data_IF_832627248766
#
_entry.id   IF_832627248766
#
_cell.length_a   1.000
_cell.length_b   1.000
_cell.length_c   1.000
_cell.angle_alpha   90.00
_cell.angle_beta   90.00
_cell.angle_gamma   90.00
#
_symmetry.space_group_name_H-M   'P 1'
#
loop_
_entity.id
_entity.type
_entity.pdbx_description
1 polymer ?
#
# COMPACT_ATOMS: atom_id res chain seq x y z
N UNK A 1 -2.36 -0.26 -22.90
CA UNK A 1 -2.40 -1.18 -22.52
C UNK A 1 -1.95 -1.21 -20.92
N UNK A 2 -0.73 -0.29 -20.90
CA UNK A 2 0.12 -0.29 -19.44
C UNK A 2 -1.10 0.10 -17.97
N UNK A 3 -2.12 0.90 -18.85
CA UNK A 3 -3.25 1.65 -17.43
C UNK A 3 -4.32 0.28 -17.00
N UNK A 4 -4.31 -0.40 -18.35
CA UNK A 4 -5.21 -1.69 -17.69
C UNK A 4 -5.23 -2.39 -16.89
N UNK A 5 -3.66 -2.53 -16.52
CA UNK A 5 -3.42 -2.98 -15.05
C UNK A 5 -4.13 -2.40 -13.85
N UNK A 6 -3.60 -1.29 -13.85
CA UNK A 6 -3.89 -0.77 -12.35
C UNK A 6 -5.79 -0.94 -12.58
N UNK A 7 -6.50 -0.48 -13.36
CA UNK A 7 -7.63 -0.64 -13.46
C UNK A 7 -8.69 -2.13 -12.61
N UNK A 8 -7.92 -2.87 -13.71
CA UNK A 8 -7.74 -4.01 -13.26
C UNK A 8 -7.74 -4.81 -11.67
N UNK A 9 -6.47 -4.34 -11.27
CA UNK A 9 -6.18 -4.19 -9.58
C UNK A 9 -7.14 -3.63 -8.63
N UNK A 10 -7.78 -2.27 -8.67
CA UNK A 10 -9.01 -1.68 -8.71
C UNK A 10 -9.85 -2.22 -8.65
N UNK A 11 -10.69 -2.83 -9.35
CA UNK A 11 -11.69 -3.80 -9.57
C UNK A 11 -11.47 -4.59 -8.45
N UNK A 12 -10.23 -5.61 -8.71
CA UNK A 12 -10.03 -6.92 -7.48
C UNK A 12 -10.19 -6.17 -6.22
N UNK A 13 -9.63 -5.06 -5.42
CA UNK A 13 -10.19 -4.31 -4.44
C UNK A 13 -11.49 -4.58 -3.87
N UNK A 14 -11.87 -3.93 -5.10
CA UNK A 14 -13.55 -2.99 -4.74
C UNK A 14 -14.09 -4.60 -4.94
N UNK A 15 -14.01 -5.68 -6.03
CA UNK A 15 -14.82 -6.94 -5.33
C UNK A 15 -14.37 -7.52 -4.29
N UNK A 16 -13.54 -7.44 -4.11
CA UNK A 16 -13.21 -8.33 -2.34
C UNK A 16 -13.14 -7.48 -1.47
N UNK A 17 -13.59 -6.11 -1.22
CA UNK A 17 -14.32 -5.25 -0.29
C UNK A 17 -15.63 -5.57 -0.23
N UNK A 18 -16.23 -4.64 -1.06
CA UNK A 18 -18.06 -4.53 -1.77
C UNK A 18 -18.45 -5.63 -1.25
N UNK A 19 -18.23 -6.82 -2.62
CA UNK A 19 -18.94 -8.01 -3.14
C UNK A 19 -19.29 -9.50 -2.35
N UNK A 20 -17.08 -9.86 -2.22
CA UNK A 20 -17.18 -11.12 -1.06
C UNK A 20 -16.98 -10.54 0.10
N UNK A 21 -16.52 -9.00 0.51
CA UNK A 21 -16.58 -8.77 2.51
C UNK A 21 -15.57 -9.53 3.14
N UNK A 22 -14.29 -9.46 2.06
CA UNK A 22 -12.96 -10.00 2.19
C UNK A 22 -12.27 -9.32 2.36
N UNK A 23 -10.87 -8.99 3.28
CA UNK A 23 -10.19 -8.13 3.45
C UNK A 23 -9.06 -9.04 2.59
N UNK A 24 -9.13 -10.34 3.18
CA UNK A 24 -7.98 -11.20 2.13
C UNK A 24 -8.37 -11.41 0.59
N UNK A 25 -9.60 -11.80 -0.10
CA UNK A 25 -10.06 -11.77 -1.02
C UNK A 25 -9.57 -10.22 -1.44
N UNK A 26 -9.56 -9.45 -1.19
CA UNK A 26 -9.18 -8.28 -1.61
C UNK A 26 -7.71 -8.09 -2.10
N UNK A 27 -6.70 -8.44 -0.85
CA UNK A 27 -5.31 -8.30 -1.09
C UNK A 27 -4.83 -9.71 -1.98
N UNK A 28 -5.39 -10.76 -2.07
CA UNK A 28 -4.97 -11.82 -2.52
C UNK A 28 -5.49 -11.66 -4.14
N UNK A 29 -6.71 -10.93 -4.30
CA UNK A 29 -7.15 -10.59 -5.57
C UNK A 29 -6.80 -9.90 -6.95
N UNK A 30 -5.87 -8.89 -5.81
CA UNK A 30 -5.02 -7.74 -6.58
C UNK A 30 -3.73 -8.12 -6.56
N UNK A 31 -3.47 -9.11 -5.93
CA UNK A 31 -1.81 -9.46 -6.35
C UNK A 31 -2.02 -10.64 -7.26
N UNK A 32 -3.04 -11.50 -7.40
CA UNK A 32 -3.17 -12.17 -8.57
C UNK A 32 -3.18 -11.12 -10.08
N UNK A 33 -4.12 -10.50 -9.89
CA UNK A 33 -4.14 -9.37 -11.04
C UNK A 33 -2.77 -8.51 -11.25
N UNK A 34 -1.61 -8.02 -10.28
CA UNK A 34 -0.73 -7.40 -10.73
C UNK A 34 0.06 -8.28 -11.32
N UNK A 35 0.19 -9.87 -10.63
CA UNK A 35 0.85 -10.82 -11.18
C UNK A 35 0.93 -11.46 -12.75
N UNK A 36 -0.62 -11.35 -13.00
CA UNK A 36 -1.06 -11.57 -13.94
C UNK A 36 -0.54 -10.87 -15.67
N UNK A 37 -0.84 -9.22 -14.57
CA UNK A 37 -0.12 -7.90 -15.78
C UNK A 37 0.85 -8.30 -15.83
N UNK A 38 2.45 -8.64 -14.96
CA UNK A 38 3.07 -8.54 -15.48
C UNK A 38 3.99 -9.78 -16.18
N UNK A 39 3.45 -10.86 -15.86
CA UNK A 39 3.73 -11.94 -16.68
C UNK A 39 3.36 -11.24 -18.02
N UNK A 40 2.02 -10.67 -18.57
CA UNK A 40 1.53 -10.80 -19.68
C UNK A 40 2.56 -9.59 -20.37
N UNK A 41 2.83 -8.55 -19.57
CA UNK A 41 3.49 -7.47 -19.87
C UNK A 41 4.46 -7.51 -20.37
N UNK A 42 5.60 -8.72 -19.26
CA UNK A 42 7.10 -9.05 -19.12
C UNK A 42 8.31 -7.61 -19.38
N UNK A 43 7.77 -6.84 -18.18
CA UNK A 43 8.60 -5.76 -18.40
C UNK A 43 10.11 -5.97 -18.31
N UNK A 44 10.72 -5.33 -19.08
CA UNK A 44 12.44 -5.45 -19.27
C UNK A 44 13.14 -4.59 -17.65
N UNK A 45 12.85 -5.31 -16.77
CA UNK A 45 13.10 -5.08 -15.78
C UNK A 45 13.45 -5.99 -14.66
N UNK A 46 14.59 -6.21 -14.55
CA UNK A 46 14.95 -7.42 -13.43
C UNK A 46 14.61 -7.53 -12.26
N UNK A 47 14.22 -8.59 -11.53
CA UNK A 47 14.01 -8.71 -10.70
C UNK A 47 14.66 -8.21 -9.37
N UNK A 48 16.07 -8.54 -9.65
CA UNK A 48 17.18 -8.12 -8.55
C UNK A 48 17.17 -6.92 -8.13
N UNK A 49 16.38 -5.64 -8.70
CA UNK A 49 16.30 -4.78 -8.79
C UNK A 49 15.10 -4.32 -7.18
N UNK A 50 14.37 -5.24 -6.72
CA UNK A 50 13.82 -4.86 -5.55
C UNK A 50 15.23 -5.11 -4.21
N UNK A 51 16.24 -5.65 -4.57
CA UNK A 51 17.34 -6.37 -3.42
C UNK A 51 17.92 -4.99 -3.60
N UNK A 52 17.96 -4.27 -4.84
CA UNK A 52 19.08 -3.25 -4.99
C UNK A 52 18.82 -1.94 -4.04
N UNK A 53 20.28 -1.48 -3.84
CA UNK A 53 20.24 -0.14 -2.85
C UNK A 53 21.56 0.18 -3.04
N UNK A 54 21.87 1.74 -3.47
CA UNK A 54 22.71 1.75 -3.55
C UNK A 54 23.34 2.86 -2.00
N UNK A 55 22.46 3.62 -1.51
CA UNK A 55 22.54 4.58 -0.55
C UNK A 55 22.20 4.20 0.57
N UNK A 56 22.53 3.42 1.49
CA UNK A 56 22.05 2.91 2.81
C UNK A 56 21.35 4.24 4.12
N UNK A 57 21.19 5.48 3.43
CA UNK A 57 20.85 6.29 4.15
C UNK A 57 19.14 6.43 3.70
N UNK A 58 19.13 5.72 2.75
CA UNK A 58 17.43 5.91 2.01
C UNK A 58 16.89 4.85 2.41
N UNK A 59 17.54 3.68 2.70
CA UNK A 59 17.06 2.00 4.12
C UNK A 59 16.08 3.05 5.22
N UNK A 60 17.19 3.96 5.57
CA UNK A 60 16.84 4.24 7.48
C UNK A 60 15.84 5.41 7.17
N UNK A 61 16.24 6.75 5.92
CA UNK A 61 15.18 7.60 6.33
C UNK A 61 13.60 7.08 5.59
N UNK A 62 13.43 6.18 4.60
CA UNK A 62 12.94 5.16 4.34
C UNK A 62 11.90 4.47 5.66
N UNK A 63 12.33 3.80 6.36
CA UNK A 63 11.93 2.82 7.58
C UNK A 63 10.91 4.10 8.66
N UNK A 64 12.35 5.03 8.78
CA UNK A 64 11.66 5.96 10.00
C UNK A 64 10.77 6.70 9.40
N UNK A 65 10.58 7.28 8.61
CA UNK A 65 9.50 8.30 8.10
C UNK A 65 8.34 7.61 7.80
N UNK A 66 8.59 6.28 7.21
CA UNK A 66 6.98 5.30 6.80
C UNK A 66 6.74 5.03 8.01
N UNK A 67 7.59 4.10 9.22
CA UNK A 67 7.35 3.65 10.02
C UNK A 67 6.55 4.46 11.13
N UNK A 68 6.57 6.03 11.32
CA UNK A 68 5.86 6.96 11.91
C UNK A 68 4.30 6.73 11.85
N UNK A 69 4.42 6.99 10.68
CA UNK A 69 3.00 6.94 10.05
C UNK A 69 2.06 6.28 11.10
N UNK A 70 2.22 4.71 11.50
CA UNK A 70 1.32 4.05 11.88
C UNK A 70 1.24 4.97 13.83
N UNK A 71 2.51 5.17 14.33
CA UNK A 71 2.67 5.56 15.38
C UNK A 71 1.79 6.68 15.46
N UNK A 72 1.79 7.60 14.90
CA UNK A 72 0.68 8.96 14.42
C UNK A 72 -0.72 8.82 14.18
N UNK A 73 -1.29 7.48 13.55
CA UNK A 73 -2.63 6.94 13.64
C UNK A 73 -2.71 6.25 14.99
N UNK A 74 -1.71 5.69 15.32
CA UNK A 74 -2.40 5.75 17.10
C UNK A 74 -2.35 6.18 17.78
N UNK A 75 -1.62 7.42 17.68
CA UNK A 75 -2.05 8.59 18.81
C UNK A 75 -2.89 9.64 18.57
N UNK A 76 -3.00 9.78 17.21
CA UNK A 76 -3.94 10.44 17.02
C UNK A 76 -5.11 9.73 15.76
N UNK A 77 -5.85 8.75 17.28
CA UNK A 77 -6.77 7.68 16.54
C UNK A 77 -8.45 8.47 16.39
N UNK A 78 -8.47 8.95 17.30
CA UNK A 78 -9.86 9.98 17.54
C UNK A 78 -9.74 10.83 16.68
N UNK A 79 -8.54 11.70 16.09
CA UNK A 79 -8.79 12.63 15.28
C UNK A 79 -9.30 12.14 13.88
N UNK A 80 -9.50 10.65 13.70
CA UNK A 80 -9.52 10.64 12.06
C UNK A 80 -10.90 10.35 12.46
N UNK A 81 -11.53 10.23 12.79
CA UNK A 81 -13.09 10.31 12.89
C UNK A 81 -13.66 8.47 12.45
N UNK A 82 -13.00 7.57 13.21
CA UNK A 82 -13.54 6.34 12.92
C UNK A 82 -14.90 6.11 13.38
N UNK A 83 -15.77 5.36 12.87
CA UNK A 83 -17.04 5.12 13.39
C UNK A 83 -17.13 4.06 14.41
N UNK A 84 -17.82 4.08 15.75
CA UNK A 84 -17.66 3.50 16.64
C UNK A 84 -18.06 1.62 16.26
N UNK A 85 -18.55 1.58 14.88
CA UNK A 85 -18.80 0.45 14.76
C UNK A 85 -17.78 -0.81 13.94
N UNK A 86 -16.47 0.42 13.79
CA UNK A 86 -15.67 -0.28 13.14
C UNK A 86 -15.01 -1.70 13.09
N UNK A 87 -14.85 -1.80 14.10
CA UNK A 87 -14.40 -3.31 15.21
C UNK A 87 -15.48 -4.54 14.19
N UNK A 88 -17.12 -4.34 13.95
CA UNK A 88 -17.76 -4.74 13.33
C UNK A 88 -18.14 -5.03 11.93
N UNK A 89 -17.12 -3.76 11.77
CA UNK A 89 -16.78 -4.03 10.23
C UNK A 89 -15.66 -4.53 9.62
N UNK A 90 -14.89 -4.38 10.16
CA UNK A 90 -13.42 -5.23 10.89
C UNK A 90 -13.70 -6.60 10.47
N UNK A 91 -14.62 -6.89 11.39
CA UNK A 91 -14.73 -8.58 11.53
C UNK A 91 -15.60 -9.23 10.55
N UNK A 92 -16.78 -8.47 9.66
CA UNK A 92 -17.27 -8.53 8.66
C UNK A 92 -16.38 -8.35 7.48
N UNK A 93 -15.32 -8.35 7.35
CA UNK A 93 -14.38 -8.65 6.55
C UNK A 93 -13.28 -9.43 6.44
N UNK A 94 -13.58 -10.43 7.76
CA UNK A 94 -13.14 -11.67 8.07
C UNK A 94 -11.54 -11.30 8.72
N UNK A 95 -11.24 -10.05 9.18
CA UNK A 95 -10.73 -10.30 10.16
C UNK A 95 -10.74 -10.35 11.76
N UNK A 96 -10.70 -11.97 11.71
CA UNK A 96 -11.05 -12.23 13.83
C UNK A 96 -9.67 -12.18 14.14
N UNK A 97 -9.70 -12.64 15.30
CA UNK A 97 -8.53 -12.77 16.00
C UNK A 97 -7.28 -14.36 15.62
N UNK A 98 -8.14 -14.66 15.23
CA UNK A 98 -7.27 -16.14 14.47
C UNK A 98 -6.54 -15.37 13.24
N UNK A 99 -6.88 -14.67 12.50
CA UNK A 99 -7.12 -14.36 10.80
C UNK A 99 -5.57 -13.01 10.99
N UNK A 100 -5.93 -12.04 11.46
CA UNK A 100 -5.64 -11.03 12.09
C UNK A 100 -4.17 -10.85 12.11
N UNK A 101 -3.31 -11.93 12.62
CA UNK A 101 -1.55 -11.36 12.93
C UNK A 101 -1.37 -12.26 11.52
N UNK A 102 -1.38 -13.44 10.79
CA UNK A 102 -1.34 -14.48 9.68
C UNK A 102 -1.80 -12.69 8.68
N UNK A 103 -2.33 -12.07 8.57
CA UNK A 103 -3.01 -11.08 7.84
C UNK A 103 -2.03 -9.67 7.90
N UNK A 104 -1.59 -9.21 8.99
CA UNK A 104 -0.53 -8.42 9.06
C UNK A 104 0.64 -8.79 8.82
N UNK A 105 1.08 -10.11 9.12
CA UNK A 105 2.21 -10.25 8.71
C UNK A 105 2.48 -10.80 6.94
N UNK A 106 1.50 -10.82 6.08
CA UNK A 106 1.42 -11.29 4.85
C UNK A 106 1.51 -9.93 4.30
N UNK A 107 0.86 -9.13 4.78
CA UNK A 107 0.37 -7.79 4.29
C UNK A 107 1.89 -6.72 4.43
N UNK A 108 2.31 -6.92 5.49
CA UNK A 108 3.83 -6.12 5.54
C UNK A 108 4.76 -6.88 5.34
N UNK A 109 4.85 -8.14 4.94
CA UNK A 109 5.85 -8.82 4.18
C UNK A 109 5.78 -8.85 3.01
N UNK A 110 4.64 -9.39 2.00
CA UNK A 110 4.73 -10.02 1.27
C UNK A 110 4.39 -8.23 -0.06
N UNK A 111 2.79 -7.79 0.66
CA UNK A 111 3.05 -6.85 -0.59
C UNK A 111 3.65 -5.89 -0.84
N UNK A 112 4.43 -5.28 -0.45
CA UNK A 112 5.23 -4.70 -0.83
C UNK A 112 6.82 -4.70 -1.72
N UNK A 113 6.91 -6.15 -1.69
CA UNK A 113 7.66 -6.54 -2.94
C UNK A 113 6.47 -6.46 -3.75
N UNK A 114 5.35 -6.73 -4.17
CA UNK A 114 4.62 -6.67 -5.07
C UNK A 114 4.21 -5.51 -5.54
N UNK A 115 3.77 -4.41 -4.58
CA UNK A 115 3.39 -3.63 -5.42
C UNK A 115 5.01 -2.55 -5.92
N UNK A 116 6.16 -2.50 -5.29
CA UNK A 116 6.69 -1.58 -5.28
C UNK A 116 7.23 -1.86 -6.67
N UNK A 117 7.28 -3.33 -7.05
CA UNK A 117 7.74 -3.22 -8.59
C UNK A 117 6.89 -3.33 -9.61
N UNK A 118 5.54 -3.02 -9.06
CA UNK A 118 4.66 -3.35 -10.22
C UNK A 118 4.53 -1.20 -10.41
N UNK A 119 4.16 -0.50 -9.07
CA UNK A 119 4.40 0.48 -9.19
C UNK A 119 5.41 1.50 -9.83
N UNK A 120 6.95 1.55 -8.76
CA UNK A 120 7.87 2.04 -9.03
C UNK A 120 8.29 1.51 -10.09
N UNK A 121 8.72 0.27 -9.90
CA UNK A 121 9.18 -0.46 -11.62
C UNK A 121 8.60 -0.59 -12.60
N UNK A 122 7.48 -1.43 -12.62
CA UNK A 122 6.90 -1.56 -14.33
C UNK A 122 6.15 0.02 -14.73
N UNK A 123 5.24 0.83 -13.37
CA UNK A 123 4.53 1.64 -13.72
C UNK A 123 5.37 2.85 -13.49
N UNK A 124 6.29 3.07 -13.21
CA UNK A 124 7.16 4.11 -12.95
C UNK A 124 7.39 5.15 -13.79
N UNK A 125 8.32 6.15 -13.20
CA UNK A 125 9.02 7.08 -14.64
C UNK A 125 9.81 7.96 -13.29
N UNK A 126 10.50 8.50 -14.35
CA UNK A 126 11.94 9.41 -14.14
C UNK A 126 11.44 10.85 -13.76
N UNK A 127 10.74 11.18 -13.92
CA UNK A 127 10.01 12.36 -13.58
C UNK A 127 10.28 13.00 -12.25
N UNK A 128 11.37 13.95 -12.05
CA UNK A 128 11.25 14.69 -10.88
C UNK A 128 9.39 15.06 -10.21
N UNK A 129 8.67 15.39 -11.02
CA UNK A 129 7.36 15.79 -10.97
C UNK A 129 6.84 14.97 -10.28
N UNK A 130 5.37 14.99 -9.93
CA UNK A 130 3.83 14.37 -9.46
C UNK A 130 3.97 13.33 -10.61
N UNK A 131 3.71 12.05 -10.75
CA UNK A 131 3.10 11.43 -11.60
C UNK A 131 1.64 10.62 -11.79
N UNK A 132 1.14 10.80 -12.90
CA UNK A 132 0.24 9.65 -12.81
C UNK A 132 -0.08 8.38 -12.07
N UNK A 133 1.08 7.56 -11.90
CA UNK A 133 1.44 6.39 -11.41
C UNK A 133 1.53 6.59 -9.47
N UNK A 134 1.66 8.12 -9.38
CA UNK A 134 1.70 8.29 -7.66
C UNK A 134 0.05 8.70 -7.40
N UNK A 135 -0.93 8.71 -8.54
CA UNK A 135 -1.59 9.38 -7.99
C UNK A 135 -2.93 7.99 -7.88
N UNK A 136 -2.58 6.99 -9.04
CA UNK A 136 -3.26 5.62 -9.03
C UNK A 136 -2.40 5.26 -8.23
N UNK A 137 -1.33 5.12 -8.09
CA UNK A 137 -1.20 3.98 -6.23
C UNK A 137 -1.99 4.95 -5.24
N UNK A 138 -2.32 5.91 -5.19
CA UNK A 138 -3.16 6.52 -3.75
C UNK A 138 -4.31 6.14 -3.85
N UNK A 139 -4.88 6.22 -5.20
CA UNK A 139 -6.53 6.13 -5.27
C UNK A 139 -7.12 4.89 -5.23
N UNK A 140 -6.70 3.44 -5.09
CA UNK A 140 -6.94 2.58 -4.73
C UNK A 140 -7.46 2.55 -3.13
N UNK A 141 -6.64 2.88 -2.24
CA UNK A 141 -6.61 3.05 -1.11
C UNK A 141 -8.06 3.56 -0.21
N UNK A 142 -8.58 4.48 -1.52
CA UNK A 142 -10.04 5.08 -1.12
C UNK A 142 -11.31 3.62 -0.98
N UNK A 143 -11.03 2.72 -1.92
CA UNK A 143 -12.03 1.93 -1.48
C UNK A 143 -11.62 1.08 -0.37
N UNK A 144 -10.59 1.02 0.38
CA UNK A 144 -10.52 0.68 1.58
C UNK A 144 -11.06 1.90 2.80
N UNK A 145 -10.78 3.06 2.74
CA UNK A 145 -11.38 4.07 3.80
C UNK A 145 -12.93 4.46 3.88
N UNK A 146 -13.38 4.24 2.46
CA UNK A 146 -14.87 5.06 2.16
C UNK A 146 -15.72 4.04 3.80
N UNK A 147 -16.68 5.20 4.30
CA UNK A 147 -17.39 4.08 5.00
C UNK A 147 -16.37 3.94 6.40
N UNK A 148 -15.16 4.09 6.91
CA UNK A 148 -14.76 3.71 7.46
C UNK A 148 -13.60 4.53 8.17
N UNK A 149 -13.77 5.74 7.86
CA UNK A 149 -13.15 7.16 8.44
C UNK A 149 -13.97 8.46 7.87
N UNK A 150 -13.81 9.76 8.46
CA UNK A 150 -14.83 10.62 8.01
C UNK A 150 -13.91 10.94 6.70
N UNK A 151 -14.78 11.97 5.35
CA UNK A 151 -13.92 12.34 4.23
C UNK A 151 -12.75 13.17 4.84
N UNK A 152 -12.83 14.04 5.31
CA UNK A 152 -11.33 15.20 6.19
C UNK A 152 -10.11 13.56 6.16
N UNK A 153 -10.39 12.98 6.71
CA UNK A 153 -9.45 11.98 6.99
C UNK A 153 -8.73 10.98 5.47
N UNK A 154 -9.96 10.70 5.05
CA UNK A 154 -9.98 9.57 3.62
C UNK A 154 -9.03 11.18 2.59
N UNK A 155 -9.29 12.17 2.31
CA UNK A 155 -8.64 13.34 1.71
C UNK A 155 -7.02 13.11 2.33
N UNK A 156 -6.88 13.42 3.60
CA UNK A 156 -5.50 13.55 4.17
C UNK A 156 -4.73 12.47 4.01
N UNK A 157 -5.04 11.25 4.07
CA UNK A 157 -4.51 9.72 4.15
C UNK A 157 -4.19 9.60 2.03
N UNK A 158 -5.06 9.89 1.64
CA UNK A 158 -4.67 9.59 -0.09
C UNK A 158 -3.60 10.87 -0.26
N UNK A 159 -3.73 12.35 0.33
CA UNK A 159 -2.65 13.24 -0.38
C UNK A 159 -1.52 12.40 0.48
N UNK A 160 -0.99 11.86 1.91
CA UNK A 160 -0.14 11.36 2.36
C UNK A 160 0.23 9.86 1.39
N UNK A 161 -0.42 9.47 0.85
CA UNK A 161 -0.40 8.29 0.12
C UNK A 161 0.46 8.55 -1.48
N UNK A 162 0.02 9.67 -1.74
CA UNK A 162 0.72 10.43 -3.15
C UNK A 162 1.54 10.96 -2.76
N UNK A 163 2.30 11.53 -1.79
CA UNK A 163 3.53 12.03 -1.01
C UNK A 163 4.13 10.83 -0.80
N UNK A 164 4.17 9.52 -0.27
CA UNK A 164 4.83 8.22 -0.04
C UNK A 164 4.95 8.01 -1.41
N UNK A 165 4.06 8.04 -2.61
CA UNK A 165 4.32 7.15 -3.74
C UNK A 165 5.28 7.99 -4.52
N UNK A 166 5.16 9.48 -4.62
CA UNK A 166 6.05 10.34 -5.17
C UNK A 166 7.65 10.30 -4.47
N UNK A 167 7.69 10.21 -3.47
CA UNK A 167 8.69 10.21 -2.43
C UNK A 167 9.42 8.92 -2.68
N UNK A 168 9.10 7.56 -2.93
CA UNK A 168 9.83 6.60 -3.19
C UNK A 168 9.80 6.17 -4.53
N UNK A 169 9.08 6.74 -5.16
CA UNK A 169 9.92 6.82 -6.62
C UNK A 169 10.95 7.73 -7.26
N UNK A 170 11.25 9.02 -5.91
CA UNK A 170 12.46 9.44 -6.22
C UNK A 170 13.66 8.79 -5.68
N UNK A 171 13.51 8.01 -4.47
CA UNK A 171 14.29 7.09 -4.08
C UNK A 171 14.28 6.07 -5.16
N UNK A 172 13.90 5.24 -5.17
CA UNK A 172 14.07 4.17 -6.70
C UNK A 172 14.58 4.83 -7.93
N UNK A 173 14.28 5.67 -8.08
CA UNK A 173 15.70 6.43 -9.13
C UNK A 173 16.67 6.54 -8.61
N UNK A 174 17.07 7.23 -8.09
CA UNK A 174 18.16 7.65 -7.20
C UNK A 174 19.11 6.23 -6.88
N UNK A 175 18.53 5.61 -6.42
CA UNK A 175 19.35 4.48 -5.71
C UNK A 175 19.37 3.63 -6.98
N UNK A 176 18.97 3.52 -8.19
CA UNK A 176 18.82 2.40 -9.08
C UNK A 176 18.12 1.00 -8.83
N UNK A 177 17.62 1.43 -8.03
CA UNK A 177 16.73 0.22 -7.32
C UNK A 177 15.84 0.35 -6.17
N UNK A 178 15.15 -0.66 -5.65
CA UNK A 178 13.33 -0.67 -5.06
C UNK A 178 13.90 -1.03 -3.27
N UNK A 179 15.06 -1.46 -2.90
CA UNK A 179 15.11 -2.28 -1.13
C UNK A 179 14.44 -0.77 -0.71
N UNK A 180 15.19 0.34 -0.39
CA UNK A 180 14.60 1.40 0.16
C UNK A 180 13.19 1.42 0.17
N UNK A 181 12.31 2.03 -0.92
CA UNK A 181 10.81 1.66 -0.98
C UNK A 181 10.13 0.66 -0.34
N UNK A 182 10.52 -0.62 -0.62
CA UNK A 182 10.06 -2.01 0.10
C UNK A 182 9.86 -1.63 1.24
N UNK A 183 11.33 -1.40 1.93
CA UNK A 183 11.59 -1.68 3.67
C UNK A 183 10.64 -0.55 4.03
N UNK A 184 10.37 0.81 3.07
CA UNK A 184 9.83 1.83 3.84
C UNK A 184 8.17 1.25 3.72
N UNK A 185 7.76 0.75 2.82
CA UNK A 185 6.51 0.46 2.52
C UNK A 185 6.12 -0.80 3.81
N UNK A 186 7.20 -1.63 4.31
CA UNK A 186 6.49 -3.05 4.58
C UNK A 186 6.33 -2.16 5.97
N UNK A 187 7.32 -1.16 7.08
CA UNK A 187 7.04 -0.53 7.99
C UNK A 187 6.28 0.45 8.45
N UNK A 188 5.98 1.07 7.06
CA UNK A 188 3.95 1.79 6.67
C UNK A 188 3.16 0.77 6.89
N UNK A 189 3.13 -0.57 6.09
CA UNK A 189 2.06 -1.53 6.25
C UNK A 189 1.73 -2.36 8.22
N UNK A 190 3.29 -2.19 8.43
CA UNK A 190 3.15 -3.13 9.26
C UNK A 190 2.84 -2.56 10.42
N UNK A 191 3.20 -0.73 10.95
CA UNK A 191 2.89 0.16 12.13
C UNK A 191 1.06 0.40 11.69
N UNK A 192 1.09 0.74 10.40
CA UNK A 192 -0.89 0.81 10.45
C UNK A 192 -1.23 -0.17 10.90
N UNK A 193 -0.98 -1.40 10.17
CA UNK A 193 -2.32 -2.26 10.27
C UNK A 193 -2.20 -3.23 11.63
N UNK A 194 -0.73 -2.65 12.55
CA UNK A 194 -1.20 -2.63 14.18
C UNK A 194 -1.37 -1.41 15.07
N UNK A 195 -1.77 -0.59 14.71
CA UNK A 195 -2.30 0.67 15.25
C UNK A 195 -3.68 0.31 14.67
N UNK A 196 -4.30 0.08 13.84
CA UNK A 196 -5.39 -0.34 13.73
C UNK A 196 -5.87 -1.68 14.48
N UNK A 197 -5.26 -2.98 14.31
CA UNK A 197 -5.72 -3.78 15.45
C UNK A 197 -5.15 -3.45 16.99
N UNK A 198 -4.70 -2.78 17.78
CA UNK A 198 -4.92 -2.34 18.56
C UNK A 198 -6.29 -1.29 18.96
N UNK A 199 -6.76 -1.25 18.25
CA UNK A 199 -8.26 -0.34 18.54
C UNK A 199 -9.48 -0.64 18.29
N UNK A 200 -9.09 -1.97 17.23
CA UNK A 200 -10.36 -2.78 16.80
C UNK A 200 -10.20 -3.89 17.43
#
# INVERSE_FOLDING_TARGET
MKWIAPALAYLAVGLGILQFHSAWGALVGFHIVIIISLLIARPNIPLAVLLKNTKRKWIVLSILLCGSSGVALYLLWDTFGFPNDLPAQVKALGLTSSTWIPFIAYFALVNPWIEEYFWRGYLGSETKMLHVSDLVYSGFHALVMIGKVQTGSILFGLSMLVLAGWFWRQIAHENRGLLAPVLGHMMADFTILVAVYLNV
#
